data_IF_082882259679
#
_entry.id   IF_082882259679
#
_cell.length_a   1.000
_cell.length_b   1.000
_cell.length_c   1.000
_cell.angle_alpha   90.00
_cell.angle_beta   90.00
_cell.angle_gamma   90.00
#
_symmetry.space_group_name_H-M   'P 1'
#
loop_
_entity.id
_entity.type
_entity.pdbx_description
1 polymer ?
#
# COMPACT_ATOMS: atom_id res chain seq x y z
N UNK A 1 -0.82 34.45 68.98
CA UNK A 1 -0.01 34.86 68.10
C UNK A 1 1.17 34.66 68.13
N UNK A 2 1.75 34.71 66.59
CA UNK A 2 1.21 35.68 65.49
C UNK A 2 0.83 35.10 64.56
N UNK A 3 0.11 34.72 63.73
CA UNK A 3 0.00 35.85 62.49
C UNK A 3 1.14 35.99 61.68
N UNK A 4 0.36 35.41 60.33
CA UNK A 4 0.67 36.01 58.54
C UNK A 4 1.90 36.58 58.62
N UNK A 5 2.27 36.11 57.34
CA UNK A 5 2.73 36.69 56.11
C UNK A 5 2.14 35.78 55.03
N UNK A 6 1.52 36.43 53.69
CA UNK A 6 1.49 36.11 52.68
C UNK A 6 2.44 35.82 51.49
N UNK A 7 2.50 35.07 50.51
CA UNK A 7 3.34 35.57 49.27
C UNK A 7 2.63 35.02 48.09
N UNK A 8 1.41 35.93 47.22
CA UNK A 8 1.95 36.56 46.16
C UNK A 8 1.11 35.98 45.53
N UNK A 9 0.28 36.32 44.45
CA UNK A 9 -0.39 35.71 43.33
C UNK A 9 0.20 35.98 42.19
N UNK A 10 1.23 34.94 42.30
CA UNK A 10 1.61 34.96 40.71
C UNK A 10 2.25 33.63 40.02
N UNK A 11 1.04 32.57 40.32
CA UNK A 11 0.87 31.10 40.41
C UNK A 11 -0.24 30.74 39.08
N UNK A 12 -0.82 31.38 38.16
CA UNK A 12 -1.77 30.74 37.90
C UNK A 12 -2.19 31.01 36.25
N UNK A 13 -1.38 31.87 35.48
CA UNK A 13 -1.47 32.36 34.57
C UNK A 13 -1.13 31.80 33.15
N UNK A 14 -0.72 30.62 32.99
CA UNK A 14 -0.29 29.79 31.99
C UNK A 14 -0.33 28.43 31.92
N UNK A 15 -2.12 28.41 31.93
CA UNK A 15 -2.63 27.27 31.64
C UNK A 15 -4.06 28.10 30.29
N UNK A 16 -3.83 28.51 30.09
CA UNK A 16 -4.56 28.66 28.76
C UNK A 16 -3.82 28.96 27.18
N UNK A 17 -2.93 28.22 27.17
CA UNK A 17 -2.54 28.34 25.29
C UNK A 17 -3.26 27.92 24.55
N UNK A 18 -4.23 27.89 23.74
CA UNK A 18 -4.61 27.99 22.48
C UNK A 18 -5.22 26.73 21.90
N UNK A 19 -6.36 26.49 22.23
CA UNK A 19 -7.38 25.36 21.07
C UNK A 19 -7.06 26.49 19.88
N UNK A 20 -6.43 25.30 18.94
CA UNK A 20 -5.85 26.02 17.27
C UNK A 20 -7.65 26.26 16.80
N UNK A 21 -7.60 27.20 15.86
CA UNK A 21 -8.80 27.97 14.99
C UNK A 21 -9.00 26.60 14.89
N UNK A 22 -10.97 26.28 14.94
CA UNK A 22 -11.40 25.58 14.24
C UNK A 22 -11.33 26.23 12.46
N UNK A 23 -10.78 25.05 11.49
CA UNK A 23 -11.08 25.78 10.33
C UNK A 23 -12.63 26.20 10.05
N UNK A 24 -12.22 27.27 8.67
CA UNK A 24 -12.92 28.11 8.59
C UNK A 24 -14.02 27.95 7.87
N UNK A 25 -14.36 26.34 7.57
CA UNK A 25 -15.56 25.83 6.81
C UNK A 25 -16.77 26.02 7.46
N UNK A 26 -16.88 26.82 8.98
CA UNK A 26 -18.08 27.04 9.29
C UNK A 26 -19.17 28.08 8.53
N UNK A 27 -17.95 28.84 8.10
CA UNK A 27 -18.33 30.32 7.38
C UNK A 27 -19.38 30.17 6.52
N UNK A 28 -19.70 28.79 5.56
CA UNK A 28 -20.38 28.58 4.19
C UNK A 28 -21.43 27.72 4.60
N UNK A 29 -22.36 28.10 5.88
CA UNK A 29 -23.74 26.76 5.80
C UNK A 29 -24.02 28.27 4.83
N UNK A 30 -24.96 27.45 3.76
CA UNK A 30 -26.37 27.83 2.83
C UNK A 30 -27.28 28.02 3.79
N UNK A 31 -27.89 29.47 2.82
CA UNK A 31 -29.45 29.50 4.16
C UNK A 31 -29.96 28.17 4.38
N UNK A 32 -30.57 27.87 5.63
CA UNK A 32 -30.84 26.35 6.13
C UNK A 32 -32.43 26.13 5.96
N UNK A 33 -32.79 25.40 5.37
CA UNK A 33 -34.03 25.28 5.53
C UNK A 33 -33.85 23.52 6.31
N UNK A 34 -35.13 23.53 7.91
CA UNK A 34 -34.97 22.41 8.69
C UNK A 34 -34.25 21.76 9.34
N UNK A 35 -34.98 21.45 10.63
CA UNK A 35 -34.10 21.15 11.86
C UNK A 35 -33.69 20.09 11.71
N UNK A 36 -33.93 18.93 10.62
CA UNK A 36 -33.46 17.84 10.40
C UNK A 36 -31.57 18.13 9.91
N UNK A 37 -31.86 19.32 8.90
CA UNK A 37 -29.99 19.66 8.67
C UNK A 37 -29.16 19.67 9.78
N UNK A 38 -29.46 20.38 10.95
CA UNK A 38 -28.57 20.38 11.83
C UNK A 38 -28.55 19.36 12.91
N UNK A 39 -29.23 18.23 12.59
CA UNK A 39 -29.11 17.47 13.59
C UNK A 39 -27.98 16.47 12.69
N UNK A 40 -28.11 15.97 11.11
CA UNK A 40 -27.26 15.21 10.50
C UNK A 40 -25.91 16.18 10.53
N UNK A 41 -25.26 17.06 10.71
CA UNK A 41 -24.29 18.10 11.14
C UNK A 41 -23.84 17.74 12.03
N UNK A 42 -24.62 17.68 12.91
CA UNK A 42 -24.16 16.95 14.48
C UNK A 42 -23.85 15.63 14.29
N UNK A 43 -24.60 14.72 13.94
CA UNK A 43 -23.74 13.19 13.37
C UNK A 43 -22.79 13.25 13.18
N UNK A 44 -22.73 14.26 11.56
CA UNK A 44 -21.24 14.35 11.17
C UNK A 44 -20.27 14.62 11.87
N UNK A 45 -20.33 15.50 13.03
CA UNK A 45 -19.17 16.08 13.59
C UNK A 45 -18.75 14.58 14.82
N UNK A 46 -20.12 14.43 15.26
CA UNK A 46 -19.99 13.46 16.44
C UNK A 46 -18.95 12.02 15.22
N UNK A 47 -19.36 11.21 14.32
CA UNK A 47 -18.52 10.16 13.50
C UNK A 47 -17.26 10.85 13.33
N UNK A 48 -17.19 11.90 12.58
CA UNK A 48 -15.85 12.46 12.31
C UNK A 48 -15.13 12.22 13.54
N UNK A 49 -15.04 12.30 14.64
CA UNK A 49 -13.95 12.03 15.87
C UNK A 49 -13.89 10.46 16.65
N UNK A 50 -14.79 9.88 15.53
CA UNK A 50 -14.74 8.09 16.07
C UNK A 50 -13.57 7.67 15.39
N UNK A 51 -12.85 6.44 15.82
CA UNK A 51 -12.25 6.07 14.76
C UNK A 51 -13.08 5.34 13.83
N UNK A 52 -12.19 4.87 12.90
CA UNK A 52 -12.54 4.32 11.57
C UNK A 52 -13.41 3.09 11.46
N UNK A 53 -12.83 2.04 12.69
CA UNK A 53 -13.68 0.82 13.15
C UNK A 53 -14.59 0.85 13.54
N UNK A 54 -15.30 2.03 14.53
CA UNK A 54 -15.93 2.43 14.97
C UNK A 54 -17.17 2.93 14.12
N UNK A 55 -16.59 3.69 13.15
CA UNK A 55 -17.42 4.16 12.23
C UNK A 55 -17.76 2.93 10.94
N UNK A 56 -16.79 2.33 10.72
CA UNK A 56 -17.56 1.01 9.80
C UNK A 56 -18.92 0.18 10.88
N UNK A 57 -18.32 0.39 12.20
CA UNK A 57 -19.99 0.10 12.80
C UNK A 57 -21.03 0.17 12.66
N UNK A 58 -21.14 1.61 12.74
CA UNK A 58 -21.90 2.69 12.54
C UNK A 58 -23.09 2.64 11.20
N UNK A 59 -21.84 2.26 10.38
CA UNK A 59 -22.35 2.07 8.99
C UNK A 59 -23.05 0.67 8.85
N UNK A 60 -22.96 0.13 9.83
CA UNK A 60 -24.02 -1.44 9.73
C UNK A 60 -25.03 -1.25 10.12
N UNK A 61 -25.10 -0.13 11.04
CA UNK A 61 -26.60 0.10 11.89
C UNK A 61 -27.61 0.47 11.27
N UNK A 62 -27.70 1.42 10.32
CA UNK A 62 -29.06 2.07 9.18
C UNK A 62 -28.35 2.38 8.18
N UNK A 63 -29.58 2.92 7.24
CA UNK A 63 -29.01 3.57 6.24
C UNK A 63 -28.95 5.28 6.19
N UNK A 64 -29.62 5.48 7.38
CA UNK A 64 -28.92 7.50 7.51
C UNK A 64 -27.40 7.12 7.70
N UNK A 65 -27.03 6.76 8.84
CA UNK A 65 -25.42 6.63 9.20
C UNK A 65 -24.46 6.20 8.07
N UNK A 66 -25.10 5.12 7.12
CA UNK A 66 -24.15 4.70 5.93
C UNK A 66 -24.17 5.90 5.16
N UNK A 67 -25.35 6.26 4.66
CA UNK A 67 -25.31 7.60 4.00
C UNK A 67 -24.82 8.72 4.44
N UNK A 68 -24.29 8.80 5.40
CA UNK A 68 -23.94 9.93 6.04
C UNK A 68 -22.44 9.98 6.33
N UNK A 69 -21.84 8.60 6.53
CA UNK A 69 -20.45 8.46 6.71
C UNK A 69 -19.79 8.31 5.10
N UNK A 70 -20.82 7.77 4.24
CA UNK A 70 -20.31 8.06 2.37
C UNK A 70 -20.51 8.98 2.16
N UNK A 71 -21.10 9.85 2.69
CA UNK A 71 -21.12 11.59 1.73
C UNK A 71 -19.52 12.43 2.22
N UNK A 72 -19.50 12.99 1.02
CA UNK A 72 -18.30 14.06 0.75
C UNK A 72 -18.13 15.13 2.01
N UNK A 73 -19.19 15.14 2.45
CA UNK A 73 -19.19 16.10 3.96
C UNK A 73 -18.35 15.40 5.08
N UNK A 74 -18.65 14.62 5.70
CA UNK A 74 -18.20 13.30 6.65
C UNK A 74 -16.94 13.28 6.23
N UNK A 75 -16.60 12.74 4.89
CA UNK A 75 -15.15 12.58 4.86
C UNK A 75 -14.44 13.94 5.16
N UNK A 76 -14.52 15.20 4.35
CA UNK A 76 -14.08 15.92 4.51
C UNK A 76 -13.91 16.78 5.82
N UNK A 77 -15.50 16.53 6.70
CA UNK A 77 -14.76 17.29 8.20
C UNK A 77 -13.83 16.04 8.92
N UNK A 78 -13.80 14.72 8.50
CA UNK A 78 -12.90 14.19 9.18
C UNK A 78 -11.43 14.11 9.06
N UNK A 79 -11.10 14.71 7.84
CA UNK A 79 -9.89 15.03 6.85
C UNK A 79 -9.75 16.25 8.02
N UNK A 80 -10.08 17.09 7.88
CA UNK A 80 -9.87 18.27 8.23
C UNK A 80 -9.39 18.28 10.18
N UNK A 81 -10.72 17.58 10.65
CA UNK A 81 -10.07 17.24 11.94
C UNK A 81 -8.34 16.40 12.34
N UNK A 82 -8.47 15.42 11.24
CA UNK A 82 -7.57 14.62 11.61
C UNK A 82 -6.05 15.29 10.35
N UNK A 83 -5.68 15.94 10.45
CA UNK A 83 -5.02 16.87 9.40
C UNK A 83 -3.33 16.62 9.63
N UNK A 84 -3.50 16.33 11.40
CA UNK A 84 -2.16 16.08 12.31
C UNK A 84 -2.10 14.82 12.02
N UNK A 85 -3.11 13.57 11.54
CA UNK A 85 -2.31 12.56 11.37
C UNK A 85 -1.71 12.17 10.05
N UNK A 86 -0.14 12.47 10.21
CA UNK A 86 0.53 12.58 9.33
C UNK A 86 0.31 11.21 8.35
N UNK A 87 -0.11 10.10 8.66
CA UNK A 87 0.51 9.46 7.71
C UNK A 87 -0.76 8.02 8.43
N UNK A 88 -1.27 7.07 7.28
CA UNK A 88 -2.15 6.12 7.11
C UNK A 88 -1.00 4.90 7.90
N UNK A 89 -1.62 4.12 8.51
CA UNK A 89 -1.48 2.88 8.94
C UNK A 89 -1.35 1.90 7.72
N UNK A 90 0.03 1.45 7.61
CA UNK A 90 0.19 0.35 6.62
C UNK A 90 1.15 -0.82 7.41
N UNK A 91 1.29 -1.70 6.14
CA UNK A 91 2.39 -3.06 6.78
C UNK A 91 3.16 -3.43 5.19
N UNK A 92 4.26 -4.30 5.40
CA UNK A 92 4.94 -5.02 4.63
C UNK A 92 4.58 -6.20 4.37
N UNK A 93 3.42 -7.05 3.67
CA UNK A 93 3.22 -8.24 3.69
C UNK A 93 3.87 -9.43 2.91
N UNK A 94 4.23 -10.24 3.19
CA UNK A 94 4.71 -11.74 2.47
C UNK A 94 3.45 -12.56 1.16
N UNK A 95 3.87 -12.28 0.49
CA UNK A 95 3.12 -13.06 -0.88
C UNK A 95 3.20 -14.45 -0.71
N UNK A 96 1.83 -15.26 -0.17
CA UNK A 96 2.21 -16.56 -0.57
C UNK A 96 1.96 -17.16 1.04
N UNK A 97 2.55 -16.57 2.33
CA UNK A 97 2.25 -16.81 3.67
C UNK A 97 1.43 -15.71 4.29
N UNK A 98 1.19 -14.82 3.88
CA UNK A 98 0.27 -13.77 4.29
C UNK A 98 0.53 -12.86 5.91
N UNK A 99 2.05 -13.17 5.97
CA UNK A 99 2.51 -12.78 7.07
C UNK A 99 2.68 -11.54 6.97
N UNK A 100 2.50 -10.40 8.24
CA UNK A 100 2.98 -9.69 8.19
C UNK A 100 4.77 -9.81 9.04
N UNK A 101 5.39 -8.63 8.16
CA UNK A 101 6.59 -8.52 8.56
C UNK A 101 6.92 -7.25 8.92
N UNK A 102 6.41 -5.98 8.57
CA UNK A 102 6.85 -5.09 9.32
C UNK A 102 5.12 -4.01 9.08
N UNK A 103 5.12 -3.88 10.47
CA UNK A 103 3.85 -2.57 10.16
C UNK A 103 4.16 -0.86 10.91
N UNK A 104 3.74 0.01 10.30
CA UNK A 104 3.70 1.31 11.18
C UNK A 104 1.90 1.80 11.56
N UNK A 105 1.53 1.75 11.94
CA UNK A 105 0.05 1.46 12.57
C UNK A 105 -0.50 2.91 12.78
N UNK A 106 0.80 3.97 13.12
CA UNK A 106 0.83 5.83 12.76
C UNK A 106 -0.40 6.26 13.94
N UNK A 107 -0.90 7.44 13.14
CA UNK A 107 -2.03 7.64 14.02
C UNK A 107 -3.05 7.00 14.24
N UNK A 108 -3.64 6.65 15.68
CA UNK A 108 -4.89 5.79 15.97
C UNK A 108 -6.27 5.91 15.04
N UNK A 109 -6.13 7.11 14.35
CA UNK A 109 -7.45 6.58 13.24
C UNK A 109 -7.83 5.73 13.03
N UNK A 110 -7.57 5.06 12.85
CA UNK A 110 -8.20 3.12 12.61
C UNK A 110 -8.53 2.56 13.95
N UNK A 111 -7.68 2.97 14.99
CA UNK A 111 -7.60 2.51 16.53
C UNK A 111 -7.53 0.49 16.25
N UNK A 112 -6.52 -0.10 15.23
CA UNK A 112 -6.71 -1.03 14.75
C UNK A 112 -6.35 -2.01 16.59
N UNK A 113 -7.09 -3.16 16.61
CA UNK A 113 -6.83 -3.52 17.91
C UNK A 113 -5.19 -4.98 17.66
N UNK A 114 -5.16 -5.69 16.29
CA UNK A 114 -4.70 -6.20 16.16
C UNK A 114 -3.87 -6.26 15.03
N UNK A 115 -3.22 -6.86 14.55
CA UNK A 115 -2.23 -6.38 13.16
C UNK A 115 -2.95 -6.56 11.97
N UNK A 116 -2.63 -6.11 10.80
CA UNK A 116 -3.10 -6.45 9.27
C UNK A 116 -3.29 -7.67 8.66
N UNK A 117 -2.08 -8.30 8.82
CA UNK A 117 -1.97 -9.96 9.07
C UNK A 117 -3.17 -10.60 9.60
N UNK A 118 -2.83 -10.44 11.14
CA UNK A 118 -4.49 -11.21 12.29
C UNK A 118 -5.51 -10.52 11.38
N UNK A 119 -6.00 -9.27 10.73
CA UNK A 119 -7.02 -9.51 9.89
C UNK A 119 -7.72 -9.56 8.62
N UNK A 120 -6.18 -9.86 7.36
CA UNK A 120 -6.32 -10.86 6.62
C UNK A 120 -6.68 -12.13 7.00
N UNK A 121 -5.95 -12.69 7.88
CA UNK A 121 -5.93 -14.18 8.15
C UNK A 121 -7.30 -14.82 8.60
N UNK A 122 -7.93 -13.85 9.61
CA UNK A 122 -9.37 -13.61 10.39
C UNK A 122 -10.36 -13.84 8.90
N UNK A 123 -9.81 -12.99 8.46
CA UNK A 123 -11.18 -13.09 7.29
C UNK A 123 -11.26 -13.98 6.37
N UNK A 124 -10.38 -14.20 5.95
CA UNK A 124 -9.82 -15.99 4.98
C UNK A 124 -10.41 -16.49 5.77
N UNK A 125 -10.18 -16.84 7.05
CA UNK A 125 -10.32 -18.32 8.10
C UNK A 125 -12.00 -18.12 8.22
N UNK A 126 -12.87 -17.22 7.82
CA UNK A 126 -13.94 -17.00 8.50
C UNK A 126 -14.91 -16.72 6.82
N UNK A 127 -14.17 -16.26 6.01
CA UNK A 127 -14.96 -16.43 4.63
C UNK A 127 -14.82 -17.50 3.86
N UNK A 128 -13.61 -18.19 3.97
CA UNK A 128 -13.57 -19.44 2.94
C UNK A 128 -13.09 -21.01 3.41
N UNK A 129 -13.37 -20.65 5.16
CA UNK A 129 -13.08 -21.74 5.57
C UNK A 129 -12.09 -23.04 5.59
N UNK A 130 -12.34 -23.54 4.53
CA UNK A 130 -11.65 -24.92 3.81
C UNK A 130 -11.02 -24.67 2.41
N UNK A 131 -11.94 -23.75 2.09
CA UNK A 131 -11.40 -23.02 0.87
C UNK A 131 -10.02 -22.78 0.57
N UNK A 132 -9.22 -23.26 -0.59
CA UNK A 132 -8.15 -22.51 -0.26
C UNK A 132 -7.81 -21.12 -0.89
N UNK A 133 -8.51 -20.25 -0.16
CA UNK A 133 -8.14 -18.71 -0.52
C UNK A 133 -6.91 -18.12 -0.01
N UNK A 134 -6.24 -17.16 -1.07
CA UNK A 134 -4.87 -16.88 -1.10
C UNK A 134 -4.58 -15.62 -1.83
N UNK A 135 -4.34 -14.50 -0.61
CA UNK A 135 -4.05 -13.63 -1.15
C UNK A 135 -3.24 -13.25 -2.16
N UNK A 136 -3.60 -12.64 -3.49
CA UNK A 136 -2.39 -12.38 -4.61
C UNK A 136 -2.01 -11.19 -5.05
N UNK A 137 -2.56 -10.16 -4.42
CA UNK A 137 -2.22 -8.89 -4.43
C UNK A 137 -2.49 -7.87 -3.61
N UNK A 138 -1.71 -6.61 -2.57
CA UNK A 138 -2.30 -5.83 -1.99
C UNK A 138 -2.41 -4.59 -2.42
N UNK A 139 -3.12 -3.60 -2.42
CA UNK A 139 -3.05 -2.45 -2.77
C UNK A 139 -2.72 -1.01 -1.74
N UNK A 140 -2.44 0.20 -1.93
CA UNK A 140 -2.23 1.33 -1.07
C UNK A 140 -3.55 1.85 -0.89
N UNK A 141 -4.85 1.54 -1.04
CA UNK A 141 -6.05 1.94 -0.81
C UNK A 141 -6.91 0.65 0.21
N UNK A 142 -6.08 -0.39 0.62
CA UNK A 142 -6.66 -1.09 1.92
C UNK A 142 -7.31 -1.76 1.13
N UNK A 143 -7.24 -2.43 -0.23
CA UNK A 143 -7.79 -3.51 -0.76
C UNK A 143 -7.15 -4.58 -1.17
N UNK A 144 -7.35 -5.86 -0.86
CA UNK A 144 -6.55 -7.03 -1.35
C UNK A 144 -7.33 -7.97 -2.37
N UNK A 145 -6.78 -8.50 -3.83
CA UNK A 145 -6.92 -9.64 -4.26
C UNK A 145 -7.11 -10.99 -3.98
N UNK A 146 -7.87 -11.67 -3.90
CA UNK A 146 -8.20 -13.32 -3.08
C UNK A 146 -8.52 -13.72 -4.38
N UNK A 147 -7.72 -15.10 -4.37
CA UNK A 147 -7.88 -16.07 -5.56
C UNK A 147 -8.46 -17.49 -4.49
N UNK A 148 -9.51 -18.06 -4.85
CA UNK A 148 -10.00 -19.15 -4.27
C UNK A 148 -9.57 -20.35 -5.21
N UNK A 149 -8.65 -21.57 -4.82
CA UNK A 149 -8.20 -22.52 -6.27
C UNK A 149 -9.20 -23.33 -6.40
N UNK A 150 -10.06 -23.84 -5.39
CA UNK A 150 -11.15 -24.59 -5.45
C UNK A 150 -12.19 -24.49 -6.30
N UNK A 151 -12.66 -23.49 -6.88
CA UNK A 151 -13.71 -22.49 -7.71
C UNK A 151 -13.57 -21.52 -8.61
N UNK A 152 -11.56 -21.53 -8.61
CA UNK A 152 -11.35 -20.43 -9.74
C UNK A 152 -11.55 -18.94 -9.50
N UNK A 153 -12.34 -18.83 -8.67
CA UNK A 153 -12.98 -17.45 -8.20
C UNK A 153 -12.20 -15.99 -7.74
N UNK A 154 -12.25 -14.93 -7.84
CA UNK A 154 -11.44 -14.06 -7.53
C UNK A 154 -12.68 -13.16 -6.14
N UNK A 155 -11.87 -12.33 -5.79
CA UNK A 155 -12.32 -11.79 -4.55
C UNK A 155 -11.88 -10.21 -4.52
N UNK A 156 -12.49 -9.72 -4.33
CA UNK A 156 -11.23 -7.89 -3.89
C UNK A 156 -12.35 -7.76 -2.69
N UNK A 157 -11.73 -7.48 -1.18
CA UNK A 157 -11.42 -7.57 -0.20
C UNK A 157 -11.13 -6.10 0.88
N UNK A 158 -11.83 -5.58 1.65
CA UNK A 158 -11.52 -4.97 2.72
C UNK A 158 -10.92 -5.96 3.64
N UNK A 159 -10.14 -6.44 4.57
CA UNK A 159 -10.20 -7.22 5.51
C UNK A 159 -10.65 -6.83 6.59
N UNK A 160 -10.55 -5.16 6.91
CA UNK A 160 -10.53 -4.37 8.26
C UNK A 160 -12.20 -4.26 8.24
N UNK A 161 -12.29 -3.87 7.04
CA UNK A 161 -13.92 -3.25 6.86
C UNK A 161 -14.98 -4.49 6.84
N UNK A 162 -14.51 -5.36 6.19
CA UNK A 162 -14.94 -7.02 5.96
C UNK A 162 -16.21 -6.64 4.85
N UNK A 163 -15.85 -5.50 4.01
CA UNK A 163 -16.31 -5.66 2.50
C UNK A 163 -15.97 -6.54 1.76
N UNK A 164 -16.56 -7.08 1.24
CA UNK A 164 -16.00 -8.46 0.40
C UNK A 164 -17.16 -8.17 -1.26
N UNK A 165 -16.17 -8.38 -2.23
CA UNK A 165 -17.35 -8.71 -4.02
C UNK A 165 -16.43 -10.07 -3.93
N UNK A 166 -17.61 -10.96 -4.71
CA UNK A 166 -17.14 -12.02 -5.32
C UNK A 166 -17.00 -11.29 -6.89
N UNK A 167 -16.27 -12.28 -7.32
CA UNK A 167 -16.07 -12.38 -9.22
C UNK A 167 -15.91 -13.39 -9.23
N UNK A 168 -17.12 -13.70 -10.60
CA UNK A 168 -17.31 -14.79 -11.07
C UNK A 168 -16.28 -15.25 -12.01
N UNK A 169 -15.48 -16.17 -12.35
CA UNK A 169 -14.67 -16.69 -13.28
C UNK A 169 -15.49 -16.47 -15.07
N UNK A 170 -14.90 -16.01 -15.85
CA UNK A 170 -15.81 -15.85 -17.13
C UNK A 170 -15.26 -17.22 -18.12
N UNK A 171 -15.80 -18.42 -17.80
CA UNK A 171 -16.21 -19.61 -18.33
C UNK A 171 -14.50 -20.22 -18.17
N UNK A 172 -14.71 -21.33 -18.79
CA UNK A 172 -12.77 -22.45 -19.09
C UNK A 172 -11.90 -21.59 -19.67
N UNK A 173 -12.62 -20.04 -20.22
CA UNK A 173 -10.93 -19.55 -21.02
C UNK A 173 -10.34 -18.98 -19.64
N UNK A 174 -10.21 -19.18 -18.21
CA UNK A 174 -9.01 -18.31 -17.48
C UNK A 174 -7.98 -19.68 -17.04
N UNK A 175 -8.26 -20.97 -17.71
CA UNK A 175 -7.47 -21.53 -17.03
C UNK A 175 -5.79 -21.39 -18.51
N UNK A 176 -5.63 -20.49 -19.19
CA UNK A 176 -4.60 -19.96 -20.23
C UNK A 176 -4.23 -18.66 -19.77
N UNK A 177 -4.77 -18.06 -18.61
CA UNK A 177 -4.11 -16.58 -17.98
C UNK A 177 -3.59 -16.69 -16.72
N UNK A 178 -2.47 -15.72 -16.58
CA UNK A 178 -2.09 -15.71 -15.85
C UNK A 178 -2.92 -14.38 -14.87
N UNK A 179 -2.19 -14.66 -13.02
CA UNK A 179 -2.38 -13.31 -12.07
C UNK A 179 -1.60 -12.40 -12.69
N UNK A 180 -2.26 -11.60 -13.41
CA UNK A 180 -1.14 -10.13 -13.26
C UNK A 180 -1.32 -9.29 -11.76
N UNK A 181 -2.92 -9.19 -11.40
CA UNK A 181 -2.82 -8.92 -10.48
C UNK A 181 -4.09 -7.69 -10.40
N UNK A 182 -4.09 -6.62 -9.54
CA UNK A 182 -5.21 -5.87 -9.45
C UNK A 182 -4.94 -4.51 -9.09
N UNK A 183 -5.53 -3.38 -10.51
CA UNK A 183 -5.47 -1.62 -10.76
C UNK A 183 -6.29 -1.19 -10.27
N UNK A 184 -6.56 0.00 -9.45
CA UNK A 184 -6.99 0.66 -8.53
C UNK A 184 -7.21 2.23 -9.46
N UNK A 185 -8.09 2.81 -9.62
CA UNK A 185 -8.44 4.24 -9.85
C UNK A 185 -8.55 5.22 -8.54
N UNK A 186 -7.77 5.93 -8.65
CA UNK A 186 -7.77 6.79 -6.93
C UNK A 186 -8.15 8.59 -7.86
N UNK A 187 -8.92 9.38 -7.25
CA UNK A 187 -9.01 10.41 -6.99
C UNK A 187 -9.24 11.71 -6.05
N UNK A 188 -8.22 12.42 -5.70
CA UNK A 188 -8.41 12.89 -4.19
C UNK A 188 -8.39 11.86 -3.09
N UNK A 189 -7.67 11.23 -3.31
CA UNK A 189 -7.97 9.89 -2.21
C UNK A 189 -8.86 8.86 -2.39
N UNK A 190 -10.04 9.22 -2.93
CA UNK A 190 -11.00 8.09 -3.12
C UNK A 190 -10.78 7.19 -3.93
N UNK A 191 -11.13 6.14 -3.64
CA UNK A 191 -11.02 4.87 -4.53
C UNK A 191 -11.89 4.94 -5.56
N UNK A 192 -12.53 4.96 -6.58
CA UNK A 192 -13.32 4.82 -7.76
C UNK A 192 -13.66 3.94 -8.18
N UNK A 193 -12.63 2.66 -8.04
CA UNK A 193 -13.09 1.36 -8.91
C UNK A 193 -11.92 0.73 -9.64
N UNK A 194 -11.95 -0.10 -9.40
CA UNK A 194 -10.91 -1.30 -9.50
C UNK A 194 -10.99 -2.19 -10.56
N UNK A 195 -10.18 -2.76 -11.24
CA UNK A 195 -9.79 -3.62 -12.44
C UNK A 195 -9.18 -4.85 -12.10
N UNK A 196 -9.57 -6.18 -12.26
CA UNK A 196 -8.77 -7.29 -11.78
C UNK A 196 -8.26 -7.62 -13.44
N UNK A 197 -7.08 -7.99 -13.52
CA UNK A 197 -6.40 -8.18 -14.58
C UNK A 197 -5.62 -9.92 -15.05
N UNK A 198 -6.00 -10.22 -15.78
CA UNK A 198 -5.31 -11.36 -16.15
C UNK A 198 -4.47 -11.09 -17.49
N UNK A 199 -3.73 -12.32 -17.28
CA UNK A 199 -2.43 -11.82 -18.53
C UNK A 199 -2.41 -13.43 -19.31
N UNK A 200 -2.59 -13.54 -20.80
CA UNK A 200 -2.17 -14.67 -21.72
C UNK A 200 -0.95 -13.81 -22.67
N UNK A 201 0.21 -14.91 -22.26
CA UNK A 201 1.21 -14.29 -23.96
C UNK A 201 0.74 -15.45 -24.61
N UNK A 202 0.62 -14.72 -25.82
CA UNK A 202 0.70 -15.35 -27.09
C UNK A 202 2.21 -14.65 -28.02
N UNK A 203 2.79 -15.64 -28.86
CA UNK A 203 3.82 -15.44 -29.72
C UNK A 203 3.91 -14.00 -29.95
N UNK A 204 2.65 -13.47 -30.80
CA UNK A 204 2.71 -12.11 -31.36
C UNK A 204 1.70 -11.32 -30.59
N UNK A 205 1.31 -11.74 -29.76
CA UNK A 205 0.39 -10.68 -28.92
C UNK A 205 0.32 -10.97 -27.42
N UNK A 206 -0.36 -9.92 -26.32
CA UNK A 206 -0.65 -10.21 -25.29
C UNK A 206 -2.42 -9.99 -25.35
N UNK A 207 -2.66 -10.82 -24.37
CA UNK A 207 -4.66 -10.55 -24.47
C UNK A 207 -4.55 -10.40 -23.04
N UNK A 208 -5.24 -9.46 -22.37
CA UNK A 208 -5.64 -9.21 -21.22
C UNK A 208 -6.89 -9.59 -20.89
N UNK A 209 -7.71 -10.40 -19.61
CA UNK A 209 -9.09 -10.85 -19.59
C UNK A 209 -8.84 -9.83 -18.06
N UNK A 210 -9.89 -8.49 -18.24
CA UNK A 210 -9.95 -7.35 -17.00
C UNK A 210 -11.77 -7.62 -17.03
N UNK A 211 -11.34 -7.63 -15.46
CA UNK A 211 -12.88 -7.44 -14.80
C UNK A 211 -12.62 -6.34 -14.45
N UNK A 212 -14.23 -5.09 -14.66
CA UNK A 212 -14.17 -3.63 -14.36
C UNK A 212 -15.39 -3.90 -13.51
N UNK A 213 -14.90 -3.28 -11.70
CA UNK A 213 -15.70 -3.09 -11.30
C UNK A 213 -17.15 -2.43 -11.76
N UNK A 214 -16.75 -0.96 -12.65
CA UNK A 214 -18.08 0.08 -12.90
C UNK A 214 -19.10 -0.72 -13.80
N UNK A 215 -17.95 -1.69 -14.37
CA UNK A 215 -19.13 -2.46 -15.70
C UNK A 215 -19.78 -3.72 -14.49
N UNK A 216 -19.20 -4.34 -13.82
CA UNK A 216 -19.43 -5.89 -13.27
C UNK A 216 -19.04 -6.52 -14.33
N UNK A 217 -18.06 -6.35 -14.96
CA UNK A 217 -18.16 -7.64 -16.26
C UNK A 217 -16.99 -7.47 -16.47
N UNK A 218 -16.19 -9.19 -16.80
CA UNK A 218 -14.94 -9.23 -17.84
C UNK A 218 -15.14 -9.09 -19.41
N UNK A 219 -14.13 -8.30 -19.88
CA UNK A 219 -13.53 -8.27 -21.11
C UNK A 219 -12.49 -8.40 -21.74
N UNK A 220 -12.34 -8.83 -23.07
CA UNK A 220 -10.97 -9.45 -23.48
C UNK A 220 -10.20 -8.54 -24.50
N UNK A 221 -9.21 -7.82 -24.19
CA UNK A 221 -8.19 -6.83 -24.84
C UNK A 221 -7.37 -7.53 -25.32
N UNK A 222 -6.93 -7.44 -26.54
CA UNK A 222 -5.78 -7.97 -26.94
C UNK A 222 -4.93 -6.59 -27.08
N UNK A 223 -3.55 -6.79 -26.91
CA UNK A 223 -2.57 -5.46 -26.69
C UNK A 223 -1.10 -6.38 -27.85
N UNK A 224 -0.66 -5.70 -28.81
CA UNK A 224 0.35 -5.58 -29.62
C UNK A 224 1.50 -4.80 -28.50
N UNK A 225 2.71 -5.66 -27.87
CA UNK A 225 3.66 -5.00 -27.42
C UNK A 225 4.50 -4.96 -28.75
N UNK A 226 5.00 -3.94 -28.88
CA UNK A 226 6.47 -3.38 -29.14
C UNK A 226 7.96 -4.08 -29.25
N UNK A 227 7.37 -4.97 -28.16
CA UNK A 227 8.96 -6.33 -27.35
C UNK A 227 8.05 -7.45 -27.12
N UNK A 228 8.67 -8.22 -26.40
CA UNK A 228 9.22 -9.60 -26.43
C UNK A 228 9.39 -9.52 -24.58
N UNK A 229 8.84 -10.05 -24.13
CA UNK A 229 8.97 -10.36 -22.85
C UNK A 229 8.55 -12.02 -22.44
N UNK A 230 9.09 -12.68 -21.77
CA UNK A 230 9.26 -13.82 -20.85
C UNK A 230 8.24 -14.14 -20.21
N UNK A 231 6.94 -14.54 -20.44
CA UNK A 231 6.00 -14.33 -19.12
C UNK A 231 6.44 -15.50 -18.10
N UNK A 232 6.83 -14.67 -16.81
CA UNK A 232 7.36 -15.85 -15.85
C UNK A 232 6.13 -15.16 -14.45
N UNK A 233 6.08 -16.20 -13.14
CA UNK A 233 5.16 -15.44 -12.48
C UNK A 233 5.39 -14.27 -12.06
N UNK A 234 4.68 -13.24 -12.77
CA UNK A 234 4.47 -12.03 -12.19
C UNK A 234 4.39 -11.91 -10.78
N UNK A 235 5.65 -11.68 -10.43
CA UNK A 235 5.84 -11.52 -8.50
C UNK A 235 6.06 -10.05 -8.07
N UNK A 236 4.59 -9.71 -7.57
CA UNK A 236 4.31 -8.39 -6.62
C UNK A 236 4.05 -7.61 -7.84
N UNK A 237 2.99 -7.27 -8.97
CA UNK A 237 2.92 -6.16 -9.79
C UNK A 237 2.44 -4.63 -8.69
N UNK A 238 3.00 -3.88 -9.16
CA UNK A 238 2.65 -2.74 -8.47
C UNK A 238 1.23 -1.53 -9.19
N UNK A 239 0.47 -1.55 -8.43
CA UNK A 239 -1.08 -0.80 -8.96
C UNK A 239 -0.62 0.66 -8.49
N UNK A 240 -0.40 1.76 -9.23
CA UNK A 240 -0.02 2.83 -9.19
C UNK A 240 -0.55 3.60 -9.91
N UNK A 241 -1.41 4.93 -9.58
CA UNK A 241 -1.99 5.79 -10.52
C UNK A 241 -3.18 5.16 -11.66
N UNK A 242 -3.62 4.27 -11.46
CA UNK A 242 -4.22 3.54 -12.82
C UNK A 242 -3.52 2.58 -13.39
N UNK A 243 -1.95 2.50 -13.18
CA UNK A 243 -1.26 1.62 -14.33
C UNK A 243 -0.58 0.49 -13.45
N UNK A 244 -0.62 -0.61 -13.91
CA UNK A 244 0.03 -1.68 -13.54
C UNK A 244 1.53 -1.41 -13.62
N UNK A 245 2.32 -1.72 -13.20
CA UNK A 245 4.09 -1.96 -13.38
C UNK A 245 4.04 -3.28 -12.65
N UNK A 246 5.39 -3.88 -13.92
CA UNK A 246 5.82 -5.36 -13.43
C UNK A 246 6.91 -5.38 -14.03
N UNK A 247 7.64 -6.08 -13.59
CA UNK A 247 9.25 -6.88 -13.49
C UNK A 247 8.63 -7.90 -14.82
N UNK A 248 9.62 -7.81 -16.10
CA UNK A 248 10.11 -8.16 -17.24
C UNK A 248 11.45 -8.62 -18.05
N UNK A 249 11.37 -9.34 -18.67
CA UNK A 249 12.81 -9.92 -18.78
C UNK A 249 12.52 -10.69 -21.04
N UNK A 250 13.86 -9.78 -21.56
CA UNK A 250 13.27 -10.16 -22.67
C UNK A 250 13.94 -11.73 -22.99
N UNK A 251 14.02 -12.17 -23.90
CA UNK A 251 15.04 -13.34 -24.84
C UNK A 251 15.97 -13.49 -23.99
N UNK A 252 17.34 -12.46 -24.32
CA UNK A 252 18.11 -11.88 -23.74
C UNK A 252 18.70 -11.89 -22.10
N UNK A 253 17.48 -12.10 -21.62
CA UNK A 253 17.20 -12.52 -19.88
C UNK A 253 17.61 -10.90 -19.22
N UNK A 254 18.07 -9.80 -19.61
CA UNK A 254 17.97 -8.41 -19.52
C UNK A 254 16.43 -7.72 -19.42
N UNK A 255 16.63 -7.91 -18.03
CA UNK A 255 15.18 -7.10 -17.22
C UNK A 255 14.92 -5.59 -17.59
N UNK A 256 13.76 -5.56 -17.62
CA UNK A 256 12.67 -3.75 -17.69
C UNK A 256 11.62 -3.97 -16.77
N UNK A 257 10.90 -3.15 -16.80
CA UNK A 257 9.73 -2.57 -15.99
C UNK A 257 9.13 -2.39 -16.97
N UNK A 258 7.89 -2.95 -17.13
CA UNK A 258 6.22 -2.74 -17.95
C UNK A 258 5.73 -1.91 -17.23
N UNK A 259 4.95 -0.47 -17.94
CA UNK A 259 3.63 -0.16 -17.24
C UNK A 259 3.12 0.20 -18.33
N UNK A 260 1.84 -0.57 -17.64
CA UNK A 260 0.55 -0.61 -18.54
C UNK A 260 -0.27 0.10 -17.77
N UNK A 261 -1.16 0.94 -18.66
CA UNK A 261 -2.58 2.17 -18.28
C UNK A 261 -4.04 1.36 -18.35
N UNK A 262 -4.10 0.93 -17.56
CA UNK A 262 -5.70 0.22 -17.51
C UNK A 262 -6.83 1.46 -17.88
N UNK A 263 -6.35 2.77 -17.16
CA UNK A 263 -7.35 4.21 -16.83
C UNK A 263 -6.96 5.50 -18.01
N UNK A 264 -6.61 4.94 -19.69
CA UNK A 264 -6.29 5.74 -20.29
C UNK A 264 -7.19 7.01 -20.02
N UNK A 265 -6.39 8.37 -19.91
CA UNK A 265 -7.43 9.78 -20.06
C UNK A 265 -7.08 10.08 -21.77
N UNK A 266 -8.11 9.61 -22.16
CA UNK A 266 -7.98 10.14 -23.66
C UNK A 266 -8.05 8.75 -25.10
N UNK A 267 -8.29 9.01 -26.09
CA UNK A 267 -8.33 8.65 -27.43
C UNK A 267 -7.02 8.62 -28.26
N UNK A 268 -5.90 8.32 -27.47
CA UNK A 268 -4.59 8.29 -28.06
C UNK A 268 -4.48 6.84 -27.45
N UNK A 269 -4.65 5.52 -28.12
CA UNK A 269 -4.64 4.26 -27.78
C UNK A 269 -2.90 4.22 -28.24
N UNK A 270 -2.42 5.14 -27.92
CA UNK A 270 -0.99 4.44 -28.19
C UNK A 270 0.16 4.87 -27.42
N UNK A 271 0.26 5.36 -26.27
CA UNK A 271 1.11 5.52 -25.32
C UNK A 271 0.59 4.75 -23.53
N UNK A 272 -0.52 3.58 -23.99
CA UNK A 272 -1.01 3.41 -22.91
C UNK A 272 -0.08 2.07 -22.59
N UNK A 273 1.43 1.69 -23.40
CA UNK A 273 2.40 0.76 -22.60
C UNK A 273 3.92 1.72 -22.51
N UNK A 274 4.61 1.55 -21.59
CA UNK A 274 5.57 2.05 -21.38
C UNK A 274 6.94 1.33 -21.32
N UNK A 275 8.17 1.13 -21.62
CA UNK A 275 9.03 0.16 -21.01
C UNK A 275 10.30 0.61 -20.52
N UNK A 276 10.66 -0.03 -19.81
CA UNK A 276 11.89 1.08 -18.82
C UNK A 276 12.75 0.24 -18.53
N UNK A 277 13.51 0.35 -19.28
CA UNK A 277 15.10 -0.48 -19.24
C UNK A 277 15.61 0.14 -17.12
N UNK A 278 16.17 -0.42 -16.98
CA UNK A 278 16.95 -0.77 -15.57
C UNK A 278 18.21 0.39 -15.30
N UNK A 279 18.21 1.43 -14.63
CA UNK A 279 19.85 1.78 -15.07
C UNK A 279 20.80 1.24 -14.66
N UNK A 280 21.25 0.15 -14.23
CA UNK A 280 22.46 -0.45 -13.60
C UNK A 280 22.49 -2.09 -14.44
N UNK A 281 21.89 -2.00 -15.71
CA UNK A 281 21.54 -3.13 -16.68
C UNK A 281 23.42 -3.84 -16.55
N UNK A 282 24.14 -3.02 -16.56
CA UNK A 282 25.70 -3.18 -17.03
C UNK A 282 26.51 -3.46 -15.81
N UNK A 283 25.74 -3.40 -14.27
CA UNK A 283 25.96 -3.34 -13.51
C UNK A 283 25.68 -4.79 -12.74
N UNK A 284 26.87 -5.20 -11.89
CA UNK A 284 26.70 -6.26 -10.84
C UNK A 284 25.64 -5.50 -9.47
N UNK A 285 24.61 -6.62 -9.48
CA UNK A 285 23.30 -5.97 -8.44
C UNK A 285 23.29 -7.09 -7.54
N UNK A 286 23.60 -6.88 -6.10
CA UNK A 286 22.95 -8.12 -4.99
C UNK A 286 21.93 -8.73 -4.70
N UNK A 287 20.87 -8.26 -5.38
CA UNK A 287 19.59 -8.54 -5.39
C UNK A 287 18.78 -8.46 -6.58
N UNK A 288 17.92 -9.35 -6.40
CA UNK A 288 16.90 -9.01 -7.81
C UNK A 288 16.30 -8.07 -7.88
N UNK A 289 15.67 -7.28 -8.68
CA UNK A 289 14.85 -5.61 -8.77
C UNK A 289 13.85 -5.71 -8.09
N UNK A 290 14.34 -4.82 -6.85
CA UNK A 290 13.08 -4.40 -5.82
C UNK A 290 12.41 -3.26 -6.41
N UNK A 291 11.13 -3.22 -6.36
CA UNK A 291 10.76 -2.04 -6.95
C UNK A 291 9.45 -1.74 -5.72
N UNK A 292 9.22 -0.36 -5.14
CA UNK A 292 8.23 -0.51 -4.41
C UNK A 292 7.69 0.86 -4.82
N UNK A 293 6.70 1.43 -3.73
CA UNK A 293 6.20 2.81 -3.62
C UNK A 293 6.77 3.44 -2.64
N UNK A 294 6.50 4.94 -2.57
CA UNK A 294 7.35 5.93 -1.79
C UNK A 294 6.16 7.75 -2.24
N UNK A 295 5.41 8.07 -1.55
CA UNK A 295 4.95 9.05 -2.07
C UNK A 295 4.27 9.34 -3.17
N UNK A 296 3.85 8.41 -3.64
CA UNK A 296 3.27 8.44 -4.96
C UNK A 296 3.78 8.07 -6.42
N UNK A 297 5.27 7.85 -6.26
CA UNK A 297 6.08 7.66 -6.83
C UNK A 297 6.80 6.11 -7.17
N UNK A 298 6.67 5.62 -8.11
CA UNK A 298 7.00 4.16 -8.50
C UNK A 298 8.90 4.36 -7.37
N UNK A 299 9.36 3.67 -7.38
CA UNK A 299 11.01 3.43 -6.58
C UNK A 299 11.42 1.83 -7.45
N UNK A 300 12.83 2.38 -7.51
CA UNK A 300 13.93 1.19 -7.61
C UNK A 300 14.78 1.30 -6.82
N UNK A 301 15.34 0.17 -5.65
CA UNK A 301 16.15 -0.07 -4.80
C UNK A 301 17.05 -1.24 -5.66
N UNK A 302 18.89 -0.74 -5.55
CA UNK A 302 19.66 -2.52 -5.73
C UNK A 302 21.02 -1.72 -4.94
N UNK A 303 21.66 -2.39 -4.21
CA UNK A 303 23.05 -2.50 -4.20
C UNK A 303 23.75 -2.83 -5.52
N UNK A 304 24.36 -2.02 -5.60
CA UNK A 304 25.70 -1.82 -6.68
C UNK A 304 27.16 -1.49 -6.76
N UNK A 305 27.30 -2.69 -7.45
CA UNK A 305 29.04 -2.95 -7.12
C UNK A 305 29.78 -2.43 -8.29
N UNK A 306 30.17 -1.02 -7.54
CA UNK A 306 31.24 -0.25 -8.48
C UNK A 306 32.69 -0.14 -8.04
N UNK A 307 33.93 -0.84 -8.91
CA UNK A 307 35.13 -1.12 -8.78
C UNK A 307 35.18 -1.50 -7.19
N UNK A 308 34.91 -2.56 -7.20
CA UNK A 308 34.58 -3.35 -5.70
C UNK A 308 33.76 -2.85 -4.41
N UNK A 309 33.58 -1.30 -4.90
CA UNK A 309 32.70 -0.80 -3.71
C UNK A 309 31.09 -0.87 -3.70
N UNK A 310 30.70 -1.49 -2.89
CA UNK A 310 28.79 -1.47 -2.88
C UNK A 310 28.84 -0.41 -2.37
N UNK A 311 27.54 -0.05 -3.60
CA UNK A 311 26.31 1.22 -2.78
C UNK A 311 25.12 0.85 -2.93
N UNK A 312 24.50 1.49 -2.02
CA UNK A 312 23.36 1.29 -1.75
C UNK A 312 22.26 2.19 -2.64
N UNK A 313 22.30 2.37 -3.74
CA UNK A 313 21.44 2.82 -4.64
C UNK A 313 19.71 3.25 -5.04
N UNK A 314 19.15 4.41 -5.03
CA UNK A 314 17.62 4.22 -5.00
C UNK A 314 17.18 5.26 -5.93
N UNK A 315 16.31 4.34 -7.00
CA UNK A 315 15.65 5.68 -7.97
C UNK A 315 14.26 5.36 -8.17
N UNK A 316 13.95 6.53 -8.82
CA UNK A 316 12.49 6.92 -8.83
C UNK A 316 12.51 7.18 -10.21
N UNK A 317 11.40 6.69 -10.67
CA UNK A 317 10.58 6.37 -11.77
C UNK A 317 9.87 8.19 -12.41
N UNK A 318 10.43 8.16 -13.77
CA UNK A 318 10.10 9.86 -14.26
C UNK A 318 9.32 9.17 -15.43
N UNK A 319 8.66 10.53 -16.00
CA UNK A 319 8.52 10.80 -17.53
C UNK A 319 9.71 9.98 -18.74
N UNK A 320 10.88 11.26 -18.32
CA UNK A 320 12.03 10.34 -19.31
C UNK A 320 12.91 8.75 -18.91
N UNK A 321 12.84 8.80 -17.33
CA UNK A 321 13.22 7.00 -17.55
C UNK A 321 13.64 7.50 -15.49
N UNK A 322 14.53 6.84 -15.50
CA UNK A 322 14.96 5.84 -13.77
C UNK A 322 15.46 7.61 -13.47
N UNK A 323 15.69 8.19 -13.08
CA UNK A 323 16.24 8.98 -11.83
C UNK A 323 17.33 8.88 -10.84
N UNK A 324 18.49 8.65 -10.09
CA UNK A 324 18.69 8.62 -9.02
C UNK A 324 18.58 9.52 -7.87
N UNK A 325 17.97 9.25 -7.09
CA UNK A 325 17.60 9.67 -6.25
C UNK A 325 18.68 10.00 -4.47
N UNK A 326 18.87 8.96 -4.44
CA UNK A 326 19.91 8.44 -3.34
C UNK A 326 20.97 7.86 -3.53
N UNK A 327 22.44 7.87 -3.03
CA UNK A 327 23.07 7.03 -3.61
C UNK A 327 24.52 7.08 -2.12
N UNK A 328 24.33 6.02 -1.30
CA UNK A 328 25.48 5.90 -0.40
C UNK A 328 26.30 4.38 -0.36
N UNK A 329 27.65 5.04 -0.18
CA UNK A 329 28.41 4.02 0.19
C UNK A 329 28.32 3.62 1.73
N UNK A 330 28.10 2.42 1.38
CA UNK A 330 27.74 2.01 2.76
C UNK A 330 28.87 0.74 3.09
N UNK A 331 29.95 0.78 4.28
CA UNK A 331 30.57 0.14 4.57
C UNK A 331 30.08 -1.13 5.11
N UNK A 332 28.35 -0.78 5.58
CA UNK A 332 27.50 -1.74 6.06
C UNK A 332 26.98 -3.03 5.25
N UNK A 333 27.41 -3.12 3.91
CA UNK A 333 27.63 -4.44 3.48
C UNK A 333 28.58 -4.93 3.62
N UNK A 334 28.91 -5.17 5.17
CA UNK A 334 29.42 -6.61 5.99
C UNK A 334 29.81 -7.86 4.69
N UNK A 335 30.72 -8.15 4.47
CA UNK A 335 31.05 -9.38 4.19
C UNK A 335 30.63 -10.48 4.93
N UNK A 336 29.75 -11.21 4.46
CA UNK A 336 29.18 -12.26 4.74
C UNK A 336 27.50 -12.21 5.51
N UNK A 337 26.99 -11.34 5.41
CA UNK A 337 25.13 -11.28 5.23
C UNK A 337 24.53 -11.34 3.96
N UNK A 338 23.34 -11.89 4.21
CA UNK A 338 22.91 -11.15 2.87
C UNK A 338 21.64 -10.53 3.08
N UNK A 339 21.14 -9.70 2.13
CA UNK A 339 20.31 -8.66 2.50
C UNK A 339 19.00 -8.84 1.09
N UNK A 340 17.54 -9.01 1.74
CA UNK A 340 16.25 -8.73 1.32
C UNK A 340 15.75 -7.71 1.50
N UNK A 341 15.44 -6.93 0.14
CA UNK A 341 15.00 -5.61 0.52
C UNK A 341 13.41 -5.77 0.83
N UNK A 342 13.14 -5.27 1.93
CA UNK A 342 11.43 -5.06 1.81
C UNK A 342 10.52 -4.03 1.16
N UNK A 343 11.28 -2.85 1.29
CA UNK A 343 10.84 -1.66 0.13
C UNK A 343 10.99 -0.52 1.36
N UNK A 344 10.54 0.70 0.53
CA UNK A 344 10.51 2.00 1.28
C UNK A 344 9.34 2.57 1.85
N UNK A 345 9.73 3.43 2.76
CA UNK A 345 8.30 3.79 3.50
C UNK A 345 7.47 4.29 2.98
N UNK A 346 6.25 3.84 3.04
CA UNK A 346 5.15 4.41 1.72
C UNK A 346 4.91 5.94 1.57
N UNK A 347 5.41 6.73 2.77
CA UNK A 347 5.04 8.17 3.08
C UNK A 347 6.88 8.90 3.64
N UNK A 348 7.62 7.97 3.74
CA UNK A 348 9.47 8.61 4.26
C UNK A 348 10.19 8.45 2.86
N UNK A 349 10.52 9.05 2.53
CA UNK A 349 11.49 8.46 1.06
C UNK A 349 12.61 8.57 1.92
N UNK A 350 13.32 9.03 2.91
CA UNK A 350 14.40 8.91 3.89
C UNK A 350 14.81 7.50 4.22
N UNK A 351 13.65 6.70 4.73
CA UNK A 351 13.62 5.32 4.60
C UNK A 351 13.29 4.33 4.08
N UNK A 352 14.31 3.32 4.35
CA UNK A 352 13.86 1.91 3.25
C UNK A 352 14.39 0.91 4.60
N UNK A 353 13.52 -0.38 3.97
CA UNK A 353 13.12 -1.51 4.81
C UNK A 353 14.49 -2.79 4.41
N UNK A 354 14.99 -3.65 5.36
CA UNK A 354 15.81 -4.63 4.18
C UNK A 354 15.51 -5.49 5.83
N UNK A 355 15.57 -6.97 5.31
CA UNK A 355 15.67 -7.83 5.83
C UNK A 355 17.50 -8.13 5.72
N UNK A 356 17.85 -8.84 6.91
CA UNK A 356 19.97 -9.22 6.97
C UNK A 356 19.71 -10.30 7.36
N UNK A 357 20.17 -11.09 6.80
CA UNK A 357 20.17 -12.13 7.51
C UNK A 357 21.37 -12.83 7.19
N UNK A 358 22.08 -14.59 7.92
CA UNK A 358 23.43 -14.73 7.54
C UNK A 358 22.58 -16.65 8.30
N UNK A 359 23.71 -17.58 8.27
CA UNK A 359 23.35 -19.22 9.09
C UNK A 359 23.34 -18.66 10.72
N UNK A 360 23.09 -17.44 11.21
CA UNK A 360 23.16 -17.44 12.42
C UNK A 360 21.84 -16.61 12.92
N UNK A 361 21.43 -16.17 12.37
CA UNK A 361 20.05 -15.11 12.47
C UNK A 361 19.66 -14.23 11.57
N UNK A 362 18.63 -13.42 11.99
CA UNK A 362 17.83 -12.26 10.87
C UNK A 362 17.75 -11.52 11.88
N UNK A 363 17.63 -10.38 10.98
CA UNK A 363 17.75 -9.50 11.77
C UNK A 363 17.17 -8.55 10.39
N UNK A 364 15.55 -7.54 11.23
CA UNK A 364 15.02 -6.00 10.43
C UNK A 364 16.09 -5.16 10.56
N UNK A 365 16.13 -4.21 9.33
CA UNK A 365 16.82 -3.35 8.86
C UNK A 365 16.01 -2.09 8.50
N UNK A 366 16.43 -0.87 9.24
CA UNK A 366 16.05 0.54 8.46
C UNK A 366 17.67 1.09 8.14
N UNK A 367 17.31 1.69 7.01
CA UNK A 367 18.39 2.57 6.63
C UNK A 367 17.90 3.62 6.06
N UNK A 368 18.36 5.17 6.83
CA UNK A 368 18.21 6.74 6.61
C UNK A 368 19.15 6.58 5.63
N UNK A 369 18.23 7.02 4.27
CA UNK A 369 18.57 7.55 3.11
C UNK A 369 20.26 8.73 2.89
N UNK A 370 19.72 10.24 3.76
CA UNK A 370 20.49 11.42 4.05
C UNK A 370 21.54 11.04 4.63
N UNK A 371 21.62 10.20 5.62
CA UNK A 371 23.50 10.20 6.12
C UNK A 371 23.62 8.91 5.90
N UNK A 372 23.59 7.77 5.53
CA UNK A 372 23.58 6.21 5.12
C UNK A 372 23.79 5.69 6.50
N UNK A 373 22.87 6.55 7.82
CA UNK A 373 22.80 5.47 9.00
C UNK A 373 22.02 3.82 8.72
N UNK A 374 22.32 3.28 9.77
CA UNK A 374 21.42 2.19 9.57
C UNK A 374 20.84 1.92 11.56
N UNK A 375 19.75 1.28 11.23
CA UNK A 375 19.11 0.93 12.78
C UNK A 375 18.51 -1.04 12.39
N UNK A 376 18.98 -1.17 13.42
CA UNK A 376 18.60 -3.07 13.72
C UNK A 376 17.86 -2.63 14.29
N UNK A 377 16.45 -3.81 14.09
CA UNK A 377 15.35 -3.71 15.02
C UNK A 377 14.95 -4.73 15.80
N UNK A 378 15.24 -5.06 16.96
CA UNK A 378 14.98 -6.34 18.10
C UNK A 378 13.70 -6.53 18.16
N UNK A 379 13.14 -7.87 18.00
CA UNK A 379 11.86 -8.33 17.82
C UNK A 379 10.59 -7.71 18.43
N UNK A 380 9.14 -7.80 17.96
CA UNK A 380 8.45 -7.47 18.53
C UNK A 380 8.21 -5.64 19.69
N UNK A 381 8.71 -5.10 19.25
CA UNK A 381 8.10 -3.36 20.02
C UNK A 381 7.12 -2.79 19.55
N UNK A 382 6.31 -2.75 20.34
CA UNK A 382 5.30 -1.31 19.83
C UNK A 382 6.03 -0.49 20.32
N UNK A 383 6.42 0.51 19.37
CA UNK A 383 6.70 1.52 20.02
C UNK A 383 5.71 2.82 19.97
N UNK A 384 6.45 3.90 20.58
CA UNK A 384 5.65 5.35 21.04
C UNK A 384 5.08 5.80 19.85
N UNK A 385 6.02 5.69 18.61
CA UNK A 385 5.55 5.78 17.30
C UNK A 385 4.43 5.33 16.68
N UNK A 386 4.35 3.91 17.26
CA UNK A 386 2.69 3.23 16.37
C UNK A 386 3.41 2.25 15.64
N UNK A 387 4.81 2.00 15.28
CA UNK A 387 5.44 0.87 14.64
C UNK A 387 4.99 -0.22 15.42
N UNK A 388 5.55 -1.65 14.37
CA UNK A 388 4.91 -3.08 15.28
C UNK A 388 5.93 -3.93 13.87
N UNK A 389 6.98 -4.07 14.53
CA UNK A 389 8.22 -5.01 14.00
C UNK A 389 7.95 -6.55 14.51
N UNK A 390 7.82 -7.44 13.31
CA UNK A 390 7.67 -8.83 13.83
C UNK A 390 8.83 -9.35 12.80
N UNK A 391 9.78 -9.60 13.73
CA UNK A 391 11.31 -10.77 13.43
C UNK A 391 10.62 -11.76 12.90
N UNK A 392 9.40 -12.42 13.73
CA UNK A 392 8.61 -13.56 13.47
C UNK A 392 8.50 -14.23 12.06
N UNK A 393 9.91 -15.23 11.45
CA UNK A 393 9.08 -15.45 10.03
C UNK A 393 10.30 -14.98 9.00
N UNK A 394 11.19 -14.06 9.43
CA UNK A 394 11.96 -13.93 8.55
C UNK A 394 12.32 -15.70 7.52
N UNK A 395 12.35 -15.58 6.41
CA UNK A 395 12.67 -16.50 5.33
C UNK A 395 13.40 -17.64 5.76
N UNK A 396 13.10 -18.61 6.47
CA UNK A 396 14.11 -19.29 6.88
C UNK A 396 15.13 -19.90 5.59
N UNK A 397 14.45 -20.33 4.53
CA UNK A 397 15.80 -21.04 3.08
C UNK A 397 15.68 -19.59 2.69
N UNK A 398 17.13 -18.74 2.86
CA UNK A 398 17.75 -17.31 2.11
C UNK A 398 17.95 -18.01 0.72
N UNK A 399 18.27 -19.44 0.35
CA UNK A 399 18.56 -19.46 -1.27
C UNK A 399 17.48 -19.39 -2.32
N UNK A 400 16.14 -19.22 -1.92
CA UNK A 400 14.89 -19.33 -2.68
C UNK A 400 14.55 -18.33 -2.55
N UNK A 401 14.90 -16.82 -1.60
CA UNK A 401 14.54 -15.84 -1.51
C UNK A 401 15.32 -14.34 -1.94
N UNK A 402 16.02 -14.47 -3.35
CA UNK A 402 16.36 -13.24 -4.00
C UNK A 402 15.64 -12.49 -4.80
N UNK A 403 14.29 -13.09 -4.27
CA UNK A 403 12.81 -12.14 -5.01
C UNK A 403 12.22 -11.67 -3.97
N UNK A 404 11.88 -10.36 -4.07
CA UNK A 404 11.01 -9.43 -3.39
C UNK A 404 9.53 -10.09 -3.33
N UNK A 405 9.46 -10.76 -2.55
CA UNK A 405 7.51 -11.05 -1.91
C UNK A 405 6.87 -10.43 -1.72
N UNK A 406 7.55 -9.28 -0.80
CA UNK A 406 6.85 -7.97 0.13
C UNK A 406 6.04 -7.21 -0.92
N UNK A 407 4.97 -6.95 -0.39
CA UNK A 407 4.23 -5.55 -0.79
C UNK A 407 3.70 -4.66 0.22
N UNK A 408 3.67 -3.72 -0.60
CA UNK A 408 3.01 -2.53 0.55
C UNK A 408 1.63 -2.39 0.12
N UNK A 409 0.64 -2.67 1.90
CA UNK A 409 -0.38 -2.81 2.08
C UNK A 409 -0.80 -1.85 2.83
N UNK A 410 -1.51 -0.38 2.23
CA UNK A 410 -1.83 0.98 3.00
C UNK A 410 -2.83 0.94 3.45
N UNK A 411 -3.68 1.29 4.39
CA UNK A 411 -5.12 1.54 4.57
C UNK A 411 -5.21 2.79 4.04
N UNK A 412 -6.63 3.29 3.39
CA UNK A 412 -6.83 4.60 3.00
C UNK A 412 -7.12 5.68 4.53
N UNK A 413 -7.11 6.78 4.47
CA UNK A 413 -7.39 7.89 5.53
C UNK A 413 -8.77 8.17 5.77
N UNK A 414 -9.99 7.44 5.45
CA UNK A 414 -11.29 7.61 4.80
C UNK A 414 -11.59 6.19 4.53
N UNK A 415 -12.90 5.65 4.75
CA UNK A 415 -14.02 4.71 4.40
C UNK A 415 -13.97 5.28 3.25
N UNK A 416 -13.22 5.07 2.17
CA UNK A 416 -14.45 5.07 1.03
C UNK A 416 -15.43 4.25 0.82
N UNK A 417 -16.58 4.62 -0.15
CA UNK A 417 -18.03 3.61 -0.47
C UNK A 417 -16.81 2.09 -1.39
N UNK A 418 -17.52 1.37 -1.25
CA UNK A 418 -16.92 -0.08 -1.67
C UNK A 418 -17.01 0.05 -3.42
N UNK A 419 -16.53 -0.05 -3.85
CA UNK A 419 -16.49 0.02 -5.57
C UNK A 419 -17.20 -0.86 -6.17
N UNK A 420 -18.32 -1.15 -6.31
CA UNK A 420 -19.93 -1.89 -6.91
C UNK A 420 -18.65 -2.43 -7.57
#
# INVERSE_FOLDING_TARGET
>A
MPLMEKPDNREMDLLTDGLPPIPILLTKIPKISGTESLLEDLYAIILAKLPLTSIITFKRVCKQWKSLVESPFCRDLYLSMHQNSYYSSWSFMCRGCETETMAHYGSDNWCLTRSLGSYISSFLAEKFENREGRVVAYTDVGLILIYVVTNQSFYVANPVSRQCVEILPHNHAMERFWILGIVTRTEDEVVLGYKVVLLEKKKNFTSFLIYSSETGSWSLETVSFPFTFIAQEFNNPISLNGKLHWLAHNPEYKDFLVSFDFYPSGDKGSDRCRVTPFPDLDKTTKFKRACTTCQGFLMYINIVSVAEVDKLCVWRLKSEGWQLVSEISTDIVTAGFDYIPLGMNPFDDKLVYFWRGNMEGQDLLSIKLHIGEFMVHEELERSSDGRVLSSVGGPREIEYIKESFYSSFVLPRWLHPFPN
#
